data_IF_724810964671
#
_entry.id   IF_724810964671
#
_cell.length_a   1.000
_cell.length_b   1.000
_cell.length_c   1.000
_cell.angle_alpha   90.00
_cell.angle_beta   90.00
_cell.angle_gamma   90.00
#
_symmetry.space_group_name_H-M   'P 1'
#
loop_
_entity.id
_entity.type
_entity.pdbx_description
1 polymer ?
#
# COMPACT_ATOMS: atom_id res chain seq x y z
N UNK A 1 9.44 25.45 0.60
CA UNK A 1 8.97 26.22 1.71
C UNK A 1 7.52 26.63 0.83
N UNK A 2 6.34 26.42 1.34
CA UNK A 2 5.27 27.24 0.76
C UNK A 2 4.52 27.66 1.69
N UNK A 3 4.90 28.79 2.27
CA UNK A 3 4.26 29.89 3.72
C UNK A 3 3.90 30.80 2.87
N UNK A 4 4.04 31.53 1.64
CA UNK A 4 3.79 32.40 1.32
C UNK A 4 2.12 33.20 0.23
N UNK A 5 1.53 31.48 -0.18
CA UNK A 5 -0.16 31.82 -0.24
C UNK A 5 -0.89 31.95 0.71
N UNK A 6 -0.28 31.75 1.61
CA UNK A 6 -1.74 31.24 2.93
C UNK A 6 -2.10 33.03 3.85
N UNK A 7 -0.99 33.29 3.86
CA UNK A 7 -1.06 34.41 4.84
C UNK A 7 -1.46 35.77 3.65
N UNK A 8 -1.61 35.42 2.33
CA UNK A 8 -2.41 36.74 1.43
C UNK A 8 -3.70 36.34 1.76
N UNK A 9 -4.31 35.19 1.74
CA UNK A 9 -5.92 35.00 2.11
C UNK A 9 -6.31 35.41 3.27
N UNK A 10 -5.36 35.35 4.50
CA UNK A 10 -5.87 35.78 5.62
C UNK A 10 -6.27 37.44 5.97
N UNK A 11 -5.38 38.08 4.91
CA UNK A 11 -5.96 39.60 5.25
C UNK A 11 -6.68 40.14 4.21
N UNK A 12 -7.77 39.01 3.86
CA UNK A 12 -9.11 39.05 2.66
C UNK A 12 -10.24 40.09 3.59
N UNK A 13 -10.98 41.02 3.23
CA UNK A 13 -11.94 41.00 4.21
C UNK A 13 -12.59 39.89 4.18
N UNK A 14 -13.30 39.41 3.66
CA UNK A 14 -14.41 38.39 3.14
C UNK A 14 -13.78 37.18 3.90
N UNK A 15 -12.85 37.27 5.07
CA UNK A 15 -12.44 35.94 5.57
C UNK A 15 -11.97 36.37 7.33
N UNK A 16 -11.24 37.43 7.13
CA UNK A 16 -10.53 37.81 8.54
C UNK A 16 -11.48 38.56 9.21
N UNK A 17 -12.63 39.23 8.91
CA UNK A 17 -13.67 39.44 9.18
C UNK A 17 -14.33 38.25 10.58
N UNK A 18 -14.53 37.11 9.74
CA UNK A 18 -14.72 36.30 10.80
C UNK A 18 -14.63 35.15 11.31
N UNK A 19 -12.88 35.24 11.28
CA UNK A 19 -11.97 35.04 12.09
C UNK A 19 -12.25 34.55 13.34
N UNK A 20 -11.62 33.65 14.26
CA UNK A 20 -12.13 33.59 16.17
C UNK A 20 -10.63 32.62 16.20
N UNK A 21 -10.19 33.44 17.85
CA UNK A 21 -9.48 33.09 18.41
C UNK A 21 -9.44 32.15 18.96
N UNK A 22 -9.16 31.17 19.46
CA UNK A 22 -9.89 29.83 20.64
C UNK A 22 -8.39 28.98 20.81
N UNK A 23 -8.27 29.63 22.76
CA UNK A 23 -8.91 30.13 23.10
C UNK A 23 -9.04 31.76 23.24
N UNK A 24 -9.32 32.54 23.37
CA UNK A 24 -9.67 34.04 23.12
C UNK A 24 -8.57 34.77 22.95
N UNK A 25 -7.55 34.66 24.00
CA UNK A 25 -6.38 34.70 24.32
C UNK A 25 -5.24 33.63 23.85
N UNK A 26 -4.17 34.07 23.39
CA UNK A 26 -2.91 32.81 22.84
C UNK A 26 -3.69 31.77 21.83
N UNK A 27 -5.05 31.97 21.14
CA UNK A 27 -5.45 30.64 20.95
C UNK A 27 -5.01 30.45 19.38
N UNK A 28 -5.82 29.57 19.36
CA UNK A 28 -5.54 28.67 17.14
C UNK A 28 -6.38 29.68 16.81
N UNK A 29 -6.13 30.20 15.52
CA UNK A 29 -6.87 31.05 14.68
C UNK A 29 -8.05 29.56 14.08
N UNK A 30 -9.13 29.86 14.67
CA UNK A 30 -10.18 29.12 14.15
C UNK A 30 -11.31 29.73 12.89
N UNK A 31 -11.22 29.17 11.53
CA UNK A 31 -11.90 29.98 10.52
C UNK A 31 -13.21 29.31 10.12
N UNK A 32 -14.56 29.56 10.29
CA UNK A 32 -15.69 29.28 9.99
C UNK A 32 -15.83 28.31 8.72
N UNK A 33 -16.22 27.06 9.17
CA UNK A 33 -15.77 26.49 7.72
C UNK A 33 -16.95 27.06 6.60
N UNK A 34 -17.65 27.53 7.29
CA UNK A 34 -19.07 28.23 6.14
C UNK A 34 -18.81 29.60 5.15
N UNK A 35 -17.39 30.66 6.50
CA UNK A 35 -17.09 31.35 5.32
C UNK A 35 -15.94 31.45 4.30
N UNK A 36 -14.85 30.16 5.01
CA UNK A 36 -13.93 29.82 3.79
C UNK A 36 -14.53 29.05 2.64
N UNK A 37 -16.29 28.37 2.74
CA UNK A 37 -16.52 27.94 1.40
C UNK A 37 -17.36 28.70 0.70
N UNK A 38 -17.97 30.02 1.38
CA UNK A 38 -18.28 31.09 0.45
C UNK A 38 -17.38 31.59 -0.52
N UNK A 39 -15.76 32.17 0.83
CA UNK A 39 -14.70 33.10 0.49
C UNK A 39 -14.33 32.03 -1.38
N UNK A 40 -14.23 30.82 -1.34
CA UNK A 40 -13.94 29.64 -2.42
C UNK A 40 -14.89 30.30 -3.40
N UNK A 41 -16.35 30.15 -3.20
CA UNK A 41 -17.46 29.91 -4.32
C UNK A 41 -17.45 31.24 -5.15
N UNK A 42 -16.76 32.31 -4.52
CA UNK A 42 -16.88 33.59 -4.86
C UNK A 42 -15.68 33.98 -5.44
N UNK A 43 -14.76 33.15 -5.68
CA UNK A 43 -13.04 33.68 -6.09
C UNK A 43 -13.24 34.02 -7.73
N UNK A 44 -12.74 34.86 -8.35
CA UNK A 44 -12.72 35.16 -9.31
C UNK A 44 -11.31 34.92 -9.83
N UNK A 45 -11.07 34.02 -10.60
CA UNK A 45 -9.72 32.76 -11.07
C UNK A 45 -10.59 31.75 -11.58
N UNK A 46 -9.42 30.67 -11.82
CA UNK A 46 -9.91 29.13 -12.21
C UNK A 46 -10.10 28.84 -10.90
N UNK A 47 -11.03 28.01 -10.60
CA UNK A 47 -11.48 27.14 -9.50
C UNK A 47 -10.87 26.96 -8.69
N UNK A 48 -10.60 26.54 -7.31
CA UNK A 48 -9.57 25.26 -6.86
C UNK A 48 -10.00 24.48 -7.80
N UNK A 49 -8.80 23.36 -8.17
CA UNK A 49 -8.76 22.33 -8.94
C UNK A 49 -9.12 20.81 -8.16
N UNK A 50 -10.33 20.93 -7.91
CA UNK A 50 -11.08 20.34 -7.33
C UNK A 50 -11.25 18.97 -8.35
N UNK A 51 -10.91 17.60 -7.60
CA UNK A 51 -11.26 16.49 -8.68
C UNK A 51 -12.42 16.44 -8.98
N UNK A 52 -12.58 15.52 -10.38
CA UNK A 52 -13.83 14.98 -11.00
C UNK A 52 -15.03 15.40 -10.35
N UNK A 53 -16.21 15.91 -11.00
CA UNK A 53 -17.97 15.54 -9.96
C UNK A 53 -17.89 14.12 -9.69
N UNK A 54 -18.71 14.21 -8.81
CA UNK A 54 -18.64 13.21 -7.87
C UNK A 54 -19.85 12.24 -8.83
N UNK A 55 -19.31 11.03 -9.20
CA UNK A 55 -20.02 9.96 -10.11
C UNK A 55 -19.08 9.80 -11.37
N UNK A 56 -17.94 11.00 -12.16
CA UNK A 56 -17.31 10.65 -12.82
C UNK A 56 -16.25 9.33 -12.36
N UNK A 57 -16.59 8.18 -12.63
CA UNK A 57 -15.96 6.78 -12.66
C UNK A 57 -14.85 7.00 -13.81
N UNK A 58 -13.78 5.83 -13.38
CA UNK A 58 -12.43 5.83 -14.14
C UNK A 58 -13.25 5.55 -15.39
N UNK A 59 -12.67 6.30 -16.80
CA UNK A 59 -13.37 5.96 -18.10
C UNK A 59 -12.57 5.03 -18.78
N UNK A 60 -12.01 3.81 -18.00
CA UNK A 60 -11.65 2.19 -18.08
C UNK A 60 -11.89 1.65 -16.87
N UNK A 61 -12.23 -0.03 -17.04
CA UNK A 61 -11.91 -0.47 -16.09
C UNK A 61 -10.92 -0.50 -14.63
N UNK A 62 -10.93 -0.79 -13.98
CA UNK A 62 -9.70 -0.75 -12.67
C UNK A 62 -8.72 -1.78 -13.04
N UNK A 63 -9.49 -2.80 -13.88
CA UNK A 63 -8.46 -4.28 -14.19
C UNK A 63 -7.90 -3.94 -15.37
N UNK A 64 -8.47 -3.03 -16.25
CA UNK A 64 -7.56 -2.17 -17.32
C UNK A 64 -6.27 -1.20 -17.33
N UNK A 65 -6.45 -0.25 -15.81
CA UNK A 65 -5.62 0.89 -15.85
C UNK A 65 -4.43 0.21 -15.70
N UNK A 66 -4.13 -0.99 -15.20
CA UNK A 66 -2.38 -1.65 -15.12
C UNK A 66 -1.77 -2.37 -16.57
N UNK A 67 -2.98 -2.79 -17.48
CA UNK A 67 -2.18 -3.35 -18.68
C UNK A 67 -2.10 -1.98 -19.45
N UNK A 68 -2.89 -1.43 -19.37
CA UNK A 68 -3.03 0.11 -20.64
C UNK A 68 -2.18 0.96 -20.03
N UNK A 69 -1.52 1.29 -18.78
CA UNK A 69 -0.44 1.85 -18.11
C UNK A 69 1.17 0.99 -18.73
N UNK A 70 0.90 -0.24 -18.84
CA UNK A 70 2.05 -0.62 -19.79
C UNK A 70 2.13 -0.65 -21.12
N UNK A 71 1.37 -0.52 -22.04
CA UNK A 71 1.30 -0.33 -23.26
C UNK A 71 1.96 1.17 -23.44
N UNK A 72 1.11 1.60 -22.83
CA UNK A 72 1.77 3.60 -22.54
C UNK A 72 2.98 3.25 -22.30
N UNK A 73 3.95 2.75 -21.44
CA UNK A 73 5.46 2.90 -20.98
C UNK A 73 6.16 2.21 -22.18
N UNK A 74 6.13 1.21 -22.90
CA UNK A 74 6.68 0.58 -23.96
C UNK A 74 6.42 1.36 -25.12
N UNK A 75 5.54 2.53 -25.55
CA UNK A 75 5.97 3.10 -26.56
C UNK A 75 6.79 4.31 -25.91
N UNK A 76 6.37 4.68 -25.07
CA UNK A 76 7.15 6.17 -24.11
C UNK A 76 7.58 5.72 -22.80
N UNK A 77 8.58 5.06 -22.38
CA UNK A 77 9.23 5.11 -21.05
C UNK A 77 9.30 5.88 -20.52
N UNK A 78 9.09 7.41 -20.95
CA UNK A 78 9.05 8.72 -20.33
C UNK A 78 7.82 9.42 -20.07
N UNK A 79 6.96 9.10 -20.71
CA UNK A 79 5.43 9.16 -20.43
C UNK A 79 5.22 9.77 -18.30
N UNK A 80 4.87 10.81 -18.94
CA UNK A 80 4.49 11.58 -17.65
C UNK A 80 2.82 11.30 -17.41
N UNK A 81 2.96 11.55 -15.67
CA UNK A 81 2.00 11.36 -14.86
C UNK A 81 0.56 12.00 -15.16
N UNK A 82 0.64 13.38 -15.77
CA UNK A 82 -0.41 13.86 -16.16
C UNK A 82 -0.94 13.32 -17.48
N UNK A 83 0.25 12.86 -18.75
CA UNK A 83 -0.06 12.31 -20.26
C UNK A 83 -1.18 10.86 -19.84
N UNK A 84 -0.81 10.49 -19.02
CA UNK A 84 -1.36 8.85 -18.24
C UNK A 84 -2.73 9.28 -17.66
N UNK A 85 -2.75 10.30 -17.14
CA UNK A 85 -4.16 10.71 -16.67
C UNK A 85 -4.88 10.90 -17.70
N UNK A 86 -4.47 11.64 -18.50
CA UNK A 86 -5.51 12.58 -19.88
C UNK A 86 -5.52 11.43 -20.59
N UNK A 87 -5.17 10.65 -21.24
CA UNK A 87 -5.26 9.10 -22.46
C UNK A 87 -6.00 8.78 -21.39
N UNK A 88 -5.70 7.59 -20.75
CA UNK A 88 -6.92 7.04 -20.15
C UNK A 88 -7.99 6.93 -19.05
N UNK A 89 -8.00 8.75 -19.27
CA UNK A 89 -9.11 9.49 -18.49
C UNK A 89 -9.13 8.99 -17.04
N UNK A 90 -8.10 8.59 -16.52
CA UNK A 90 -8.32 8.30 -14.94
C UNK A 90 -7.92 9.60 -13.59
N UNK A 91 -8.00 9.51 -13.10
CA UNK A 91 -7.68 10.55 -11.75
C UNK A 91 -6.34 10.07 -11.50
N UNK A 92 -5.94 11.22 -11.83
CA UNK A 92 -4.21 11.75 -11.64
C UNK A 92 -3.40 11.27 -10.50
N UNK A 93 -4.10 11.90 -9.46
CA UNK A 93 -3.93 11.22 -8.02
C UNK A 93 -5.37 10.50 -7.17
N UNK A 94 -5.03 9.15 -6.74
CA UNK A 94 -3.47 8.37 -6.63
C UNK A 94 -3.62 7.83 -7.65
N UNK A 95 -4.25 7.36 -8.82
CA UNK A 95 -4.62 6.59 -9.60
C UNK A 95 -3.35 5.95 -10.52
N UNK A 96 -3.22 7.31 -11.33
CA UNK A 96 -2.25 7.16 -12.04
C UNK A 96 -0.92 7.40 -11.86
N UNK A 97 -0.38 7.71 -10.27
CA UNK A 97 0.84 7.55 -9.90
C UNK A 97 1.22 6.14 -9.36
N UNK A 98 0.26 5.79 -8.84
CA UNK A 98 0.23 4.51 -7.76
C UNK A 98 0.53 3.24 -8.92
N UNK A 99 -0.51 3.36 -10.45
CA UNK A 99 -0.28 2.90 -11.47
C UNK A 99 1.02 2.62 -12.19
N UNK A 100 1.75 3.96 -12.43
CA UNK A 100 3.04 4.08 -12.91
C UNK A 100 4.01 3.52 -12.32
N UNK A 101 3.87 3.95 -10.75
CA UNK A 101 5.12 3.49 -9.73
C UNK A 101 5.18 2.08 -9.90
N UNK A 102 3.59 1.29 -9.99
CA UNK A 102 3.75 -0.37 -9.65
C UNK A 102 4.46 -0.47 -11.15
N UNK A 103 4.29 -0.54 -12.75
CA UNK A 103 4.30 -0.61 -13.70
C UNK A 103 5.83 -0.47 -13.89
N UNK A 104 6.73 0.33 -13.62
CA UNK A 104 7.85 0.54 -13.86
C UNK A 104 8.36 -0.40 -12.65
N UNK A 105 8.26 -0.15 -11.53
CA UNK A 105 8.61 -1.31 -10.50
C UNK A 105 8.33 -2.57 -11.21
N UNK A 106 7.86 -3.17 -11.40
CA UNK A 106 7.20 -4.56 -11.90
C UNK A 106 8.44 -5.08 -13.06
N UNK A 107 8.35 -3.92 -14.29
CA UNK A 107 9.49 -4.21 -15.18
C UNK A 107 11.01 -4.13 -14.79
N UNK A 108 11.58 -3.51 -13.84
CA UNK A 108 12.44 -3.67 -13.02
C UNK A 108 12.87 -5.09 -12.43
N UNK A 109 12.10 -5.43 -12.02
CA UNK A 109 12.19 -6.80 -10.84
C UNK A 109 11.95 -7.48 -11.98
N UNK A 110 11.49 -7.64 -13.37
CA UNK A 110 11.16 -8.35 -14.36
C UNK A 110 12.17 -8.45 -15.12
N UNK A 111 13.27 -7.45 -15.09
CA UNK A 111 14.88 -7.13 -15.99
C UNK A 111 15.84 -8.50 -14.74
N UNK A 112 15.53 -7.84 -13.74
CA UNK A 112 16.94 -8.39 -12.43
C UNK A 112 16.55 -9.45 -12.65
N UNK A 113 14.95 -10.32 -12.49
CA UNK A 113 14.97 -12.20 -12.70
C UNK A 113 15.35 -12.50 -14.04
N UNK A 114 15.90 -11.80 -15.14
CA UNK A 114 15.86 -12.38 -16.52
C UNK A 114 17.74 -11.81 -16.45
N UNK A 115 17.96 -10.89 -15.66
CA UNK A 115 19.28 -10.43 -15.42
C UNK A 115 19.84 -9.95 -13.75
N UNK A 116 19.90 -11.34 -13.45
CA UNK A 116 20.74 -11.15 -12.07
C UNK A 116 21.70 -10.29 -11.52
N UNK A 117 22.34 -9.64 -12.55
CA UNK A 117 23.85 -9.10 -12.38
C UNK A 117 23.49 -7.33 -12.23
N UNK A 118 22.54 -7.19 -12.58
CA UNK A 118 21.53 -5.91 -12.54
C UNK A 118 21.12 -5.16 -11.27
N UNK A 119 21.55 -4.24 -10.81
CA UNK A 119 20.89 -3.69 -9.85
C UNK A 119 19.68 -2.86 -10.26
N UNK A 120 19.02 -2.33 -9.22
CA UNK A 120 17.39 -1.82 -9.38
C UNK A 120 17.48 -0.21 -10.55
N UNK A 121 18.69 0.26 -10.47
CA UNK A 121 19.12 1.07 -10.95
C UNK A 121 19.72 1.21 -12.23
N UNK A 122 20.26 0.60 -12.38
CA UNK A 122 20.99 -0.27 -13.78
C UNK A 122 19.36 -0.39 -14.33
N UNK A 123 18.77 -1.34 -14.06
CA UNK A 123 17.84 -1.99 -14.65
C UNK A 123 16.29 -1.04 -15.11
N UNK A 124 16.49 0.30 -14.34
CA UNK A 124 15.57 1.60 -14.49
C UNK A 124 16.27 2.52 -15.57
N UNK A 125 17.73 2.50 -15.61
CA UNK A 125 18.42 3.45 -16.95
C UNK A 125 18.23 2.41 -17.89
N UNK A 126 18.59 0.83 -18.15
CA UNK A 126 18.15 0.25 -19.32
C UNK A 126 16.85 0.21 -19.67
N UNK A 127 15.96 0.26 -18.97
CA UNK A 127 14.16 0.84 -19.29
C UNK A 127 14.60 2.00 -19.74
N UNK A 128 15.09 2.79 -20.02
CA UNK A 128 15.15 4.31 -20.10
C UNK A 128 13.87 5.21 -19.56
N UNK A 129 13.93 5.03 -17.82
CA UNK A 129 12.91 6.07 -17.71
C UNK A 129 13.70 7.08 -16.80
N UNK A 130 12.87 8.16 -16.68
CA UNK A 130 13.53 9.73 -16.20
C UNK A 130 14.04 9.24 -14.92
N UNK A 131 15.30 9.67 -14.84
CA UNK A 131 16.11 9.74 -13.66
C UNK A 131 15.35 10.22 -12.61
N UNK A 132 14.51 11.00 -12.61
CA UNK A 132 13.40 11.48 -11.49
C UNK A 132 12.69 10.80 -10.85
N UNK A 133 12.17 9.89 -11.78
CA UNK A 133 11.20 8.03 -11.35
C UNK A 133 11.90 6.87 -10.99
N UNK A 134 13.36 7.16 -10.34
CA UNK A 134 14.32 6.22 -10.51
C UNK A 134 14.10 5.82 -8.75
N UNK A 135 14.15 6.66 -8.14
CA UNK A 135 14.22 6.73 -6.55
C UNK A 135 12.76 5.77 -5.62
N UNK A 136 11.91 6.57 -6.99
CA UNK A 136 10.38 5.66 -6.07
C UNK A 136 10.03 4.41 -6.50
N UNK A 137 10.18 4.44 -8.36
CA UNK A 137 10.26 3.14 -8.96
C UNK A 137 11.32 2.30 -8.11
N UNK A 138 12.50 2.10 -7.67
CA UNK A 138 13.53 1.22 -7.31
C UNK A 138 12.91 0.61 -5.91
N UNK A 139 12.40 1.61 -5.22
CA UNK A 139 12.13 1.45 -3.67
C UNK A 139 10.88 0.34 -3.84
N UNK A 140 9.70 0.71 -4.35
CA UNK A 140 8.94 -0.28 -4.89
C UNK A 140 9.15 -1.66 -5.99
N UNK A 141 10.07 -1.97 -6.80
CA UNK A 141 10.81 -2.94 -7.21
C UNK A 141 11.78 -3.43 -6.37
N UNK A 142 12.61 -3.14 -5.42
CA UNK A 142 13.17 -4.12 -3.84
C UNK A 142 11.86 -4.16 -3.22
N UNK A 143 10.83 -4.12 -3.40
CA UNK A 143 9.46 -4.67 -2.34
C UNK A 143 9.23 -5.83 -3.18
N UNK A 144 8.90 -5.32 -4.59
CA UNK A 144 8.41 -6.92 -5.54
C UNK A 144 9.19 -7.91 -5.39
N UNK A 145 10.68 -7.63 -5.59
CA UNK A 145 11.52 -8.59 -5.62
C UNK A 145 11.91 -9.55 -4.36
N UNK A 146 11.77 -9.13 -2.91
CA UNK A 146 11.51 -9.59 -1.76
C UNK A 146 10.18 -10.17 -1.78
N UNK A 147 9.25 -10.25 -1.75
CA UNK A 147 7.82 -10.54 -2.79
C UNK A 147 8.15 -11.67 -3.22
N UNK A 148 8.54 -11.83 -4.31
CA UNK A 148 8.91 -13.07 -5.65
C UNK A 148 9.66 -13.91 -4.82
N UNK A 149 10.75 -13.11 -3.75
CA UNK A 149 11.82 -14.40 -3.42
C UNK A 149 10.80 -15.12 -2.12
N UNK A 150 9.92 -14.54 -1.55
CA UNK A 150 9.61 -14.80 -0.29
C UNK A 150 8.34 -15.66 -0.11
N UNK A 151 7.71 -15.56 -1.51
CA UNK A 151 6.27 -16.03 -1.88
C UNK A 151 6.34 -17.66 -2.00
N UNK A 152 7.28 -18.18 -2.57
CA UNK A 152 7.34 -19.85 -2.59
C UNK A 152 7.15 -20.30 -1.46
N UNK A 153 8.36 -19.58 -0.15
CA UNK A 153 8.07 -20.29 1.27
C UNK A 153 6.69 -19.94 1.56
N UNK A 154 6.21 -19.19 1.94
CA UNK A 154 4.63 -19.05 2.06
C UNK A 154 3.94 -19.93 1.61
N UNK A 155 4.05 -19.78 0.33
CA UNK A 155 3.03 -20.89 -0.51
C UNK A 155 3.39 -22.36 0.57
N UNK A 156 4.85 -22.90 0.23
CA UNK A 156 4.64 -24.51 0.90
C UNK A 156 4.48 -24.09 2.11
N UNK A 157 4.12 -23.16 2.92
CA UNK A 157 3.59 -23.56 4.41
C UNK A 157 1.95 -23.57 3.84
N UNK A 158 1.26 -22.82 3.23
CA UNK A 158 -0.21 -23.03 2.84
C UNK A 158 -0.40 -24.14 2.58
N UNK A 159 0.34 -24.71 1.61
CA UNK A 159 -0.06 -25.89 1.07
C UNK A 159 0.45 -27.31 2.07
N UNK A 160 1.39 -27.11 3.04
CA UNK A 160 1.84 -27.94 3.86
C UNK A 160 0.54 -27.99 4.95
N UNK A 161 -0.14 -27.00 5.52
CA UNK A 161 -1.28 -26.60 6.23
C UNK A 161 -2.70 -27.25 5.48
N UNK A 162 -2.64 -27.24 4.26
CA UNK A 162 -3.89 -27.90 3.42
C UNK A 162 -3.63 -29.15 3.22
N UNK A 163 -2.54 -29.97 3.24
CA UNK A 163 -1.94 -31.25 3.22
C UNK A 163 -2.47 -31.68 4.69
N UNK A 164 -2.07 -31.13 5.78
CA UNK A 164 -2.54 -31.68 7.37
C UNK A 164 -3.52 -31.38 7.39
N UNK A 165 -4.81 -30.95 6.58
CA UNK A 165 -6.02 -30.34 6.65
C UNK A 165 -6.68 -29.35 7.76
N UNK A 166 -5.50 -28.63 7.81
CA UNK A 166 -5.79 -27.87 8.82
C UNK A 166 -6.17 -26.03 8.11
N UNK A 167 -5.70 -25.85 6.70
CA UNK A 167 -6.37 -24.79 5.75
C UNK A 167 -6.56 -25.43 4.63
N UNK A 168 -7.92 -24.93 3.63
CA UNK A 168 -8.13 -24.82 2.74
C UNK A 168 -6.88 -24.83 1.57
N UNK A 169 -6.61 -25.16 0.63
CA UNK A 169 -6.06 -25.03 -0.54
C UNK A 169 -6.19 -23.99 -0.73
N UNK A 170 -5.01 -22.79 -0.99
CA UNK A 170 -4.97 -21.51 -1.15
C UNK A 170 -3.95 -20.80 -1.96
N UNK A 171 -4.18 -19.80 -2.99
CA UNK A 171 -2.84 -19.32 -3.51
C UNK A 171 -2.62 -18.05 -2.44
N UNK A 172 -1.56 -18.25 -2.06
CA UNK A 172 -1.13 -17.13 -0.82
C UNK A 172 -1.06 -15.61 -1.75
N UNK A 173 -1.79 -14.93 -1.02
CA UNK A 173 -1.62 -12.95 -1.86
C UNK A 173 -1.05 -12.41 -0.63
N UNK A 174 0.31 -11.71 -1.02
CA UNK A 174 1.47 -11.47 -0.59
C UNK A 174 1.09 -9.79 -0.47
N UNK A 175 0.88 -9.50 0.68
CA UNK A 175 0.38 -7.84 1.21
C UNK A 175 1.57 -7.01 1.93
N UNK A 176 1.87 -5.83 0.64
CA UNK A 176 2.59 -4.61 1.43
C UNK A 176 1.89 -3.73 1.99
N UNK A 177 2.42 -3.84 3.58
CA UNK A 177 2.28 -2.48 4.39
C UNK A 177 3.37 -1.45 4.26
N UNK A 178 2.69 -0.08 5.14
CA UNK A 178 2.59 0.77 4.91
C UNK A 178 4.43 1.49 5.03
N UNK A 179 4.90 0.55 5.55
CA UNK A 179 6.56 0.84 6.12
C UNK A 179 7.73 -0.44 4.91
N UNK A 180 6.95 -0.69 3.53
CA UNK A 180 7.19 -1.37 2.61
C UNK A 180 7.53 -3.12 3.50
N UNK A 181 6.98 -3.20 4.23
CA UNK A 181 7.34 -4.73 4.84
C UNK A 181 6.20 -5.47 3.96
N UNK A 182 6.44 -7.27 4.08
CA UNK A 182 5.59 -8.17 3.63
C UNK A 182 5.05 -8.92 4.66
N UNK A 183 3.39 -8.99 4.47
CA UNK A 183 2.65 -9.78 5.02
C UNK A 183 1.66 -10.46 4.53
N UNK A 184 1.50 -11.89 4.90
CA UNK A 184 0.16 -12.53 4.02
C UNK A 184 -0.35 -13.24 5.12
N UNK A 185 -1.82 -13.76 4.88
CA UNK A 185 -2.75 -14.07 5.53
C UNK A 185 -3.21 -15.67 5.13
N UNK A 186 -3.16 -16.66 5.69
CA UNK A 186 -3.53 -17.94 5.96
C UNK A 186 -4.78 -18.18 6.47
N UNK A 187 -5.99 -18.15 6.08
CA UNK A 187 -7.07 -18.36 7.14
C UNK A 187 -7.44 -20.26 7.00
N UNK A 188 -7.56 -20.39 8.19
CA UNK A 188 -7.57 -21.99 8.90
C UNK A 188 -9.40 -22.51 9.17
N UNK A 189 -9.06 -23.81 8.71
CA UNK A 189 -10.20 -24.60 8.67
C UNK A 189 -11.11 -23.99 9.85
N UNK A 190 -12.81 -23.81 9.96
CA UNK A 190 -13.50 -24.11 11.19
C UNK A 190 -13.44 -24.95 12.28
N UNK A 191 -12.35 -25.70 12.15
CA UNK A 191 -12.20 -27.00 13.06
C UNK A 191 -11.41 -26.41 14.16
N UNK A 192 -10.42 -24.80 13.28
CA UNK A 192 -9.36 -24.60 14.01
C UNK A 192 -9.89 -23.73 15.26
N UNK A 193 -9.30 -23.37 16.68
CA UNK A 193 -9.37 -22.95 17.70
C UNK A 193 -8.73 -20.59 17.03
N UNK A 194 -8.02 -20.99 16.61
CA UNK A 194 -7.36 -20.03 15.30
C UNK A 194 -8.20 -19.49 14.72
N UNK A 195 -8.43 -18.84 14.21
CA UNK A 195 -9.26 -18.39 12.37
C UNK A 195 -8.20 -18.29 11.44
N UNK A 196 -6.75 -17.40 11.57
CA UNK A 196 -5.87 -17.60 10.63
C UNK A 196 -4.75 -17.42 11.32
N UNK A 197 -3.62 -17.83 10.05
CA UNK A 197 -2.22 -17.62 10.54
C UNK A 197 -1.90 -16.63 9.19
N UNK A 198 -0.57 -15.34 9.95
CA UNK A 198 -0.12 -14.40 9.16
C UNK A 198 1.52 -14.52 9.68
N UNK A 199 1.63 -14.82 8.30
CA UNK A 199 3.04 -14.36 8.36
C UNK A 199 3.10 -13.19 8.10
N UNK A 200 4.37 -12.35 8.65
CA UNK A 200 4.87 -10.78 8.58
C UNK A 200 6.32 -11.09 8.73
N UNK A 201 6.72 -10.39 7.67
CA UNK A 201 8.25 -10.31 6.96
C UNK A 201 9.37 -9.75 8.16
N UNK A 202 8.76 -9.20 9.30
CA UNK A 202 9.64 -8.45 10.21
C UNK A 202 9.62 -9.37 11.66
N UNK A 203 8.15 -10.17 12.02
CA UNK A 203 8.27 -10.84 13.11
C UNK A 203 7.67 -12.46 13.34
N UNK A 204 8.31 -12.83 11.81
CA UNK A 204 7.55 -14.44 11.35
C UNK A 204 6.31 -14.70 11.61
N UNK A 205 5.90 -15.67 11.73
CA UNK A 205 4.63 -16.22 11.85
C UNK A 205 3.82 -16.22 13.31
N UNK A 206 2.17 -15.95 13.11
CA UNK A 206 1.64 -15.76 14.51
C UNK A 206 0.35 -16.33 14.06
N UNK A 207 -0.58 -16.14 15.38
CA UNK A 207 -2.31 -16.94 14.78
C UNK A 207 -3.11 -15.63 14.96
N UNK A 208 -3.78 -15.33 14.82
CA UNK A 208 -4.66 -13.95 14.39
C UNK A 208 -6.16 -14.04 14.71
N UNK A 209 -6.90 -13.42 15.83
CA UNK A 209 -8.48 -13.63 15.52
C UNK A 209 -9.27 -12.87 14.76
N UNK A 210 -8.72 -12.35 13.64
CA UNK A 210 -10.20 -11.99 12.94
C UNK A 210 -9.69 -12.10 11.76
N UNK A 211 -10.70 -13.22 11.12
CA UNK A 211 -10.66 -13.66 9.68
C UNK A 211 -10.54 -12.05 8.76
N UNK A 212 -11.59 -11.12 8.86
CA UNK A 212 -11.67 -10.09 8.06
C UNK A 212 -10.64 -8.41 7.95
N UNK A 213 -9.68 -8.86 9.01
CA UNK A 213 -8.98 -8.07 9.26
C UNK A 213 -7.46 -8.64 9.98
N UNK A 214 -6.57 -9.67 9.30
CA UNK A 214 -5.92 -10.68 10.03
C UNK A 214 -4.86 -10.08 10.39
N UNK A 215 -4.30 -9.12 9.29
CA UNK A 215 -2.76 -8.44 9.49
C UNK A 215 -2.83 -7.33 10.49
N UNK A 216 -3.91 -6.88 10.47
CA UNK A 216 -4.67 -5.35 11.41
C UNK A 216 -4.03 -3.94 10.70
N UNK A 217 -3.88 -3.18 12.12
CA UNK A 217 -2.95 -1.60 11.27
C UNK A 217 -1.24 -2.09 11.27
N UNK A 218 -1.41 -0.92 10.58
CA UNK A 218 0.51 -0.93 10.90
C UNK A 218 1.00 -0.26 12.16
N UNK A 219 1.54 -1.50 12.81
CA UNK A 219 2.68 -1.71 14.17
C UNK A 219 4.14 -1.23 14.15
N UNK A 220 4.43 -1.04 14.63
CA UNK A 220 6.00 -0.60 14.81
C UNK A 220 6.92 -1.80 15.34
N UNK A 221 5.79 -2.44 16.41
CA UNK A 221 5.74 -3.51 17.27
C UNK A 221 5.50 -4.65 17.06
N UNK A 222 6.01 -5.76 17.67
CA UNK A 222 5.24 -6.49 17.16
C UNK A 222 3.74 -6.62 17.75
N UNK A 223 2.90 -7.58 17.18
CA UNK A 223 1.68 -7.49 17.74
C UNK A 223 1.41 -8.48 19.00
N UNK A 224 0.81 -8.00 19.82
CA UNK A 224 0.29 -8.88 21.00
C UNK A 224 -1.45 -8.93 21.39
N UNK A 225 -1.45 -9.61 22.05
CA UNK A 225 -2.84 -9.41 23.33
C UNK A 225 -3.32 -11.43 23.00
N UNK A 226 -4.63 -11.32 23.73
CA UNK A 226 -5.38 -12.47 23.79
C UNK A 226 -5.45 -13.49 22.24
N UNK A 227 -5.14 -14.83 22.27
CA UNK A 227 -5.06 -15.64 20.95
C UNK A 227 -4.77 -14.92 19.75
N UNK A 228 -3.10 -14.27 20.36
CA UNK A 228 -2.10 -13.76 19.11
C UNK A 228 -0.98 -14.68 19.74
N UNK A 229 0.10 -15.80 18.77
CA UNK A 229 0.92 -16.69 19.25
C UNK A 229 2.13 -16.87 18.53
N UNK A 230 3.04 -15.96 18.46
CA UNK A 230 4.12 -16.63 17.72
C UNK A 230 4.80 -17.86 17.38
N UNK A 231 4.29 -17.91 16.06
CA UNK A 231 5.17 -19.93 16.46
C UNK A 231 6.32 -19.73 15.43
N UNK A 232 7.33 -20.86 16.10
CA UNK A 232 8.22 -21.15 15.33
C UNK A 232 9.45 -20.16 15.66
N UNK A 233 10.76 -20.88 15.63
CA UNK A 233 11.67 -19.50 15.80
C UNK A 233 12.09 -18.81 14.71
N UNK A 234 12.46 -17.66 14.52
CA UNK A 234 12.78 -16.86 13.63
C UNK A 234 11.35 -16.57 12.46
N UNK A 235 11.86 -16.06 11.09
CA UNK A 235 10.71 -15.45 10.03
C UNK A 235 9.99 -16.53 9.08
N UNK A 236 11.15 -17.44 9.38
CA UNK A 236 10.86 -18.59 8.17
C UNK A 236 11.38 -19.90 8.78
N UNK A 237 10.67 -20.29 9.98
CA UNK A 237 11.08 -21.76 10.05
C UNK A 237 10.37 -22.69 9.34
N UNK A 238 10.72 -24.08 9.20
CA UNK A 238 10.33 -24.86 8.66
C UNK A 238 8.59 -25.16 8.53
N UNK A 239 8.10 -25.70 7.07
CA UNK A 239 6.50 -26.09 7.43
C UNK A 239 6.20 -27.11 8.66
N UNK A 240 7.41 -28.15 8.98
CA UNK A 240 6.66 -28.89 10.29
C UNK A 240 7.07 -28.18 11.16
N UNK A 241 7.98 -27.58 11.24
CA UNK A 241 8.25 -26.95 12.67
C UNK A 241 7.25 -26.08 13.52
N UNK A 242 6.32 -25.06 12.26
CA UNK A 242 4.88 -24.26 12.25
C UNK A 242 4.00 -25.70 12.51
N UNK A 243 3.72 -26.45 12.00
CA UNK A 243 3.01 -27.56 12.38
C UNK A 243 2.91 -28.32 13.71
N UNK A 244 4.03 -28.92 14.26
CA UNK A 244 4.38 -28.73 15.31
C UNK A 244 4.18 -27.98 16.32
N UNK A 245 4.37 -26.42 16.25
CA UNK A 245 3.94 -25.45 16.90
C UNK A 245 2.24 -25.07 17.39
N UNK A 246 1.66 -25.34 16.22
CA UNK A 246 0.35 -25.52 16.07
C UNK A 246 -0.70 -26.73 16.92
N UNK A 247 0.00 -27.49 16.64
CA UNK A 247 -0.38 -28.78 17.54
C UNK A 247 -0.60 -28.63 18.62
N UNK A 248 1.07 -28.04 19.46
CA UNK A 248 1.47 -27.92 20.25
C UNK A 248 0.31 -26.55 21.10
N UNK A 249 -0.04 -25.51 20.34
CA UNK A 249 -0.86 -24.17 20.97
C UNK A 249 -2.38 -24.58 21.15
N UNK A 250 -2.97 -25.76 20.26
CA UNK A 250 -4.07 -26.65 20.86
C UNK A 250 -4.00 -27.49 22.03
N UNK A 251 -3.15 -28.00 22.56
CA UNK A 251 -2.47 -29.03 23.66
C UNK A 251 -3.01 -27.70 24.99
N UNK A 252 -2.34 -26.72 24.81
CA UNK A 252 -1.85 -26.02 25.96
C UNK A 252 -3.09 -25.07 26.72
N UNK A 253 -4.35 -24.68 25.34
CA UNK A 253 -5.60 -24.42 25.30
C UNK A 253 -6.87 -25.44 26.49
N UNK A 254 -6.69 -26.48 26.39
CA UNK A 254 -7.35 -27.41 26.86
C UNK A 254 -7.19 -27.31 28.36
#
# INVERSE_FOLDING_TARGET
MAAGTWNKYKSDPSLSEHVVLVPDEDGTEHWPRRIVRTFKANRPGRGAGGGRRTGSGDMIPRDEILPRIAELLDHNPAITLTEVADILGITKFPTAQAGLAQVRARRIADLIVADPALTPLQAAERLAYPTVTHRGAVAIAETELRGRRVRPYVQQVADALAEAGIAEPVQVEMRQLDNEHLAAAIPLTAAQATPVLVWDERFGWRTATSRRHPIGRNHTSAPEGEGIHYLGDGIRPKPAELLRALASARNAGR
#
